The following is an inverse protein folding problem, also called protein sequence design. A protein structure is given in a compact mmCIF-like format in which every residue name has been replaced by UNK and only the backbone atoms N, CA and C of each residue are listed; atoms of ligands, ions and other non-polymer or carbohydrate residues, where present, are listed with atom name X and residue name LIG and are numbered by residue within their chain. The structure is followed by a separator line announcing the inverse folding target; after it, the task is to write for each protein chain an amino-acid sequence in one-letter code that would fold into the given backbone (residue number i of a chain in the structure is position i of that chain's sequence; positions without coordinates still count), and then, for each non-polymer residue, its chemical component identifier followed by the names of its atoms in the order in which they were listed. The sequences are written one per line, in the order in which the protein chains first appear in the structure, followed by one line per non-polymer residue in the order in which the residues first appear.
data_IF_310400170178
#
_entry.id   IF_310400170178
#
_cell.length_a   1.000
_cell.length_b   1.000
_cell.length_c   1.000
_cell.angle_alpha   90.00
_cell.angle_beta   90.00
_cell.angle_gamma   90.00
#
_symmetry.space_group_name_H-M   'P 1'
#
loop_
_entity.id
_entity.type
_entity.pdbx_description
1 polymer ?
#
# COMPACT_ATOMS: atom_id res chain seq x y z
N UNK A 1 3.02 12.28 11.51
CA UNK A 1 2.56 12.87 12.68
C UNK A 1 3.51 14.27 13.13
N UNK A 2 2.79 15.26 12.95
CA UNK A 2 3.58 16.26 13.52
C UNK A 2 3.38 16.70 15.00
N UNK A 3 3.30 15.68 16.17
CA UNK A 3 3.18 16.00 17.60
C UNK A 3 3.86 14.72 18.42
N UNK A 4 4.68 14.18 17.48
CA UNK A 4 5.26 12.99 17.82
C UNK A 4 6.83 13.15 17.19
N UNK A 5 7.68 12.07 17.93
CA UNK A 5 8.78 12.33 17.05
C UNK A 5 9.49 10.78 16.35
N UNK A 6 9.80 10.37 15.40
CA UNK A 6 10.19 9.54 14.35
C UNK A 6 11.17 8.65 14.70
N UNK A 7 11.27 7.55 15.14
CA UNK A 7 12.48 6.52 15.89
C UNK A 7 13.06 5.95 14.07
N UNK A 8 14.29 5.93 13.56
CA UNK A 8 14.46 5.56 12.51
C UNK A 8 16.10 5.16 12.66
N UNK A 9 16.19 3.49 12.86
CA UNK A 9 17.31 2.44 12.77
C UNK A 9 17.78 1.85 11.44
N UNK A 10 18.81 2.20 11.07
CA UNK A 10 19.20 1.34 10.20
C UNK A 10 19.52 -0.83 10.69
N UNK A 11 18.79 -1.47 9.86
CA UNK A 11 19.13 -2.60 9.77
C UNK A 11 19.51 -3.53 9.31
N UNK A 12 19.18 -4.80 9.20
CA UNK A 12 19.82 -5.90 8.14
C UNK A 12 19.44 -6.89 8.35
N UNK A 13 18.32 -6.99 7.02
CA UNK A 13 16.87 -8.07 7.31
C UNK A 13 18.07 -9.18 6.23
N UNK A 14 18.33 -8.73 5.17
CA UNK A 14 18.98 -9.95 4.49
C UNK A 14 20.47 -9.26 4.13
N UNK A 15 21.31 -10.05 3.39
CA UNK A 15 22.93 -9.91 3.08
C UNK A 15 22.73 -9.00 1.37
N UNK A 16 21.80 -8.80 1.12
CA UNK A 16 21.33 -8.20 -0.14
C UNK A 16 22.57 -6.67 -0.25
N UNK A 17 23.04 -5.72 -1.39
CA UNK A 17 23.87 -4.44 -0.88
C UNK A 17 22.96 -2.99 -0.47
N UNK A 18 21.54 -3.95 -0.55
CA UNK A 18 20.41 -2.55 -0.19
C UNK A 18 21.03 -2.09 1.19
N UNK A 19 20.77 -0.45 1.54
CA UNK A 19 20.64 0.13 3.49
C UNK A 19 19.14 -0.47 3.38
N UNK A 20 19.10 -0.88 4.71
CA UNK A 20 17.40 -0.93 5.41
C UNK A 20 17.37 0.02 6.59
N UNK A 21 16.16 -0.06 6.56
CA UNK A 21 15.61 0.98 8.13
C UNK A 21 14.57 0.83 8.77
N UNK A 22 14.78 0.53 9.60
CA UNK A 22 13.27 0.17 10.30
C UNK A 22 12.90 1.96 11.01
N UNK A 23 11.67 2.25 10.75
CA UNK A 23 10.85 3.42 11.11
C UNK A 23 9.94 3.46 11.88
N UNK A 24 9.99 4.17 13.34
CA UNK A 24 8.20 3.81 13.66
C UNK A 24 7.34 5.07 13.27
N UNK A 25 7.03 5.55 11.99
CA UNK A 25 6.24 6.28 11.68
C UNK A 25 5.23 5.54 10.87
N UNK A 26 4.41 6.15 10.36
CA UNK A 26 3.29 5.80 9.35
C UNK A 26 3.62 5.46 8.18
N UNK A 27 3.46 4.43 6.93
CA UNK A 27 3.79 4.82 5.60
C UNK A 27 4.15 5.96 5.10
N UNK A 28 3.58 6.81 4.86
CA UNK A 28 4.11 8.23 4.85
C UNK A 28 5.18 8.92 5.59
N UNK A 29 5.02 9.12 6.76
CA UNK A 29 5.98 9.47 7.50
C UNK A 29 7.46 8.84 7.09
N UNK A 30 7.02 7.73 6.95
CA UNK A 30 8.87 6.72 6.51
C UNK A 30 8.89 7.08 5.12
N UNK A 31 8.27 7.21 4.32
CA UNK A 31 8.42 8.18 2.87
C UNK A 31 9.65 9.32 2.91
N UNK A 32 8.55 10.29 3.90
CA UNK A 32 9.12 11.87 3.80
C UNK A 32 10.17 11.75 4.78
N UNK A 33 10.02 10.58 5.88
CA UNK A 33 11.43 10.53 6.07
C UNK A 33 13.02 10.04 5.15
N UNK A 34 12.53 9.19 4.62
CA UNK A 34 13.48 8.49 3.33
C UNK A 34 13.91 9.54 2.25
N UNK A 35 13.15 10.48 1.69
CA UNK A 35 13.26 11.05 0.66
C UNK A 35 14.36 12.43 1.30
N UNK A 36 13.27 13.02 2.17
CA UNK A 36 14.35 13.97 2.56
C UNK A 36 15.55 14.36 4.05
N UNK A 37 15.82 13.23 4.21
CA UNK A 37 17.01 13.19 5.16
C UNK A 37 17.66 11.49 5.04
N UNK A 38 17.09 10.80 4.47
CA UNK A 38 18.36 9.20 4.61
C UNK A 38 18.77 9.34 3.08
N UNK A 39 18.25 9.74 2.29
CA UNK A 39 18.37 9.88 0.45
C UNK A 39 19.64 10.82 0.49
N UNK A 40 20.50 10.79 -0.09
CA UNK A 40 21.07 12.28 -0.46
C UNK A 40 20.86 12.72 -2.08
N UNK A 41 19.63 11.74 -2.82
CA UNK A 41 19.28 12.13 -3.76
C UNK A 41 18.05 11.63 -3.92
N UNK A 42 17.15 12.32 -4.70
CA UNK A 42 15.34 11.61 -5.01
C UNK A 42 15.98 10.50 -5.91
N UNK A 43 14.86 9.43 -5.16
CA UNK A 43 14.84 8.31 -5.77
C UNK A 43 14.19 8.35 -7.03
N UNK A 44 14.50 7.04 -7.91
CA UNK A 44 13.75 7.29 -9.29
C UNK A 44 12.43 6.64 -9.60
N UNK A 45 11.86 5.80 -8.12
CA UNK A 45 10.56 5.47 -7.79
C UNK A 45 10.61 5.14 -6.32
N UNK A 46 9.38 5.27 -5.95
CA UNK A 46 9.18 4.62 -4.36
C UNK A 46 8.03 3.49 -4.94
N UNK A 47 8.35 2.20 -4.35
CA UNK A 47 7.56 1.11 -4.55
C UNK A 47 7.25 0.68 -3.19
N UNK A 48 5.98 0.71 -3.09
CA UNK A 48 5.18 0.32 -1.80
C UNK A 48 4.70 -0.79 -1.70
N UNK A 49 4.09 -1.75 -0.35
CA UNK A 49 4.01 -3.07 -0.25
C UNK A 49 4.78 -4.23 -0.23
N UNK A 50 4.28 -5.69 -0.83
CA UNK A 50 3.39 -5.87 -1.07
C UNK A 50 2.43 -6.08 0.23
N UNK A 51 1.43 -5.02 -0.46
CA UNK A 51 -0.02 -5.09 0.81
C UNK A 51 -0.50 -6.92 1.02
N UNK A 52 -1.17 -7.58 2.38
CA UNK A 52 -2.45 -7.94 2.38
C UNK A 52 -3.80 -7.27 2.12
N UNK A 53 -4.43 -7.80 1.16
CA UNK A 53 -5.81 -6.68 0.95
C UNK A 53 -5.78 -6.21 -0.34
N UNK A 54 -7.10 -5.94 -0.58
CA UNK A 54 -7.28 -5.10 -1.63
C UNK A 54 -7.19 -3.59 -1.43
N UNK A 55 -6.49 -2.72 -2.19
CA UNK A 55 -6.57 -1.82 -1.84
C UNK A 55 -7.27 -1.01 -3.16
N UNK A 56 -8.55 -1.53 -4.15
CA UNK A 56 -8.79 -0.95 -4.78
C UNK A 56 -10.58 -0.02 -4.53
N UNK A 57 -10.74 0.76 -4.85
CA UNK A 57 -11.73 1.69 -4.93
C UNK A 57 -11.50 2.21 -3.58
N UNK A 58 -12.27 2.62 -2.89
CA UNK A 58 -12.51 3.14 -1.71
C UNK A 58 -11.36 3.02 -0.86
N UNK A 59 -11.38 1.73 -0.80
CA UNK A 59 -9.92 1.67 0.31
C UNK A 59 -8.36 1.80 0.25
N UNK A 60 -8.54 2.87 -0.96
CA UNK A 60 -7.28 3.78 -1.32
C UNK A 60 -7.32 4.42 -0.18
N UNK A 61 -8.26 5.01 0.16
CA UNK A 61 -8.14 5.82 1.67
C UNK A 61 -7.27 5.45 2.94
N UNK A 62 -7.75 4.27 3.25
CA UNK A 62 -7.43 3.54 4.17
C UNK A 62 -6.29 2.91 4.16
N UNK A 63 -5.46 2.75 3.09
CA UNK A 63 -4.35 1.80 2.74
C UNK A 63 -3.14 2.52 2.94
N UNK A 64 -2.36 2.21 4.44
CA UNK A 64 -1.14 2.56 4.26
C UNK A 64 0.16 2.84 3.64
N UNK A 65 -0.60 1.52 2.15
CA UNK A 65 0.28 1.16 1.05
C UNK A 65 -0.01 2.53 0.02
N UNK A 66 -0.98 2.69 -0.26
CA UNK A 66 -0.92 3.70 -0.80
C UNK A 66 -0.78 5.12 -0.59
N UNK A 67 -1.03 5.41 1.04
CA UNK A 67 -0.34 6.42 1.59
C UNK A 67 0.77 6.76 1.33
N UNK A 68 1.75 5.74 1.31
CA UNK A 68 3.48 5.79 0.83
C UNK A 68 3.60 6.23 -0.47
N UNK A 69 2.93 5.25 -1.31
CA UNK A 69 2.67 5.74 -3.00
C UNK A 69 2.38 7.45 -3.05
N UNK A 70 1.40 7.41 -2.52
CA UNK A 70 0.72 9.09 -2.70
C UNK A 70 1.56 9.99 -2.34
N UNK A 71 2.23 9.24 -1.20
CA UNK A 71 3.40 10.86 -0.42
C UNK A 71 4.33 10.67 -1.25
N UNK A 72 4.52 9.84 -1.92
CA UNK A 72 6.09 9.93 -2.79
C UNK A 72 5.56 10.71 -3.93
N UNK A 73 4.42 10.47 -4.51
CA UNK A 73 3.93 10.99 -5.64
C UNK A 73 3.32 12.79 -5.13
N UNK A 74 3.73 13.19 -3.95
CA UNK A 74 3.49 14.18 -4.05
C UNK A 74 4.99 14.87 -3.38
N UNK A 75 5.83 13.76 -3.34
CA UNK A 75 7.46 14.94 -3.35
C UNK A 75 7.61 14.89 -4.35
N UNK A 76 6.82 14.84 -5.59
CA UNK A 76 7.51 14.39 -6.63
C UNK A 76 8.60 12.98 -7.38
N UNK A 77 8.16 12.04 -6.89
CA UNK A 77 8.88 10.70 -6.73
C UNK A 77 7.46 9.84 -8.02
N UNK A 78 8.15 9.23 -9.03
CA UNK A 78 7.38 8.71 -9.19
C UNK A 78 6.80 7.21 -8.56
N UNK A 79 5.55 6.89 -8.18
CA UNK A 79 5.55 5.63 -7.05
C UNK A 79 4.20 4.32 -7.74
N UNK A 80 4.32 3.03 -6.77
CA UNK A 80 3.44 2.01 -7.37
C UNK A 80 3.15 1.63 -5.69
N UNK A 81 2.01 1.29 -5.43
CA UNK A 81 1.66 0.83 -4.38
C UNK A 81 0.87 -0.53 -5.37
N UNK A 82 1.58 -2.09 -4.23
CA UNK A 82 1.33 -3.18 -4.97
C UNK A 82 0.07 -4.21 -3.58
N UNK A 83 -0.33 -4.71 -4.46
CA UNK A 83 -1.69 -5.25 -3.08
C UNK A 83 -1.78 -6.35 -3.51
N UNK A 84 -1.97 -7.42 -2.84
CA UNK A 84 -2.60 -8.71 -3.35
C UNK A 84 -3.70 -9.17 -2.52
N UNK A 85 -4.94 -9.47 -3.06
CA UNK A 85 -6.46 -9.42 -2.26
C UNK A 85 -6.35 -11.00 -1.66
N UNK A 86 -5.48 -10.97 -0.78
CA UNK A 86 -5.30 -12.27 0.31
C UNK A 86 -5.19 -11.73 1.83
N UNK A 87 -5.87 -11.87 2.58
CA UNK A 87 -5.92 -11.37 3.68
C UNK A 87 -4.95 -12.06 4.73
N UNK A 88 -4.95 -13.72 4.27
CA UNK A 88 -4.13 -14.35 4.95
C UNK A 88 -2.58 -14.25 5.83
N UNK A 89 -2.59 -14.45 6.81
CA UNK A 89 -1.15 -14.84 6.92
C UNK A 89 0.14 -15.32 6.27
N UNK A 90 -0.88 -16.26 5.47
CA UNK A 90 0.30 -17.23 5.00
C UNK A 90 0.14 -16.94 3.11
N UNK A 91 -0.49 -15.70 3.00
CA UNK A 91 -0.21 -15.26 1.58
C UNK A 91 0.65 -15.85 0.66
N UNK A 92 0.61 -16.29 -0.39
CA UNK A 92 1.43 -16.26 -1.36
C UNK A 92 2.27 -15.29 -2.53
N UNK A 93 2.99 -14.50 -2.35
CA UNK A 93 3.27 -13.49 -3.16
C UNK A 93 4.27 -14.22 -4.21
N UNK A 94 4.39 -15.41 -4.12
CA UNK A 94 5.55 -16.07 -5.59
C UNK A 94 4.93 -15.40 -6.97
N UNK A 95 3.77 -15.71 -7.25
CA UNK A 95 3.15 -15.54 -8.36
C UNK A 95 3.02 -14.13 -9.31
N UNK A 96 3.38 -13.54 -8.39
CA UNK A 96 3.34 -12.12 -8.85
C UNK A 96 4.61 -11.60 -9.08
N UNK A 97 5.99 -12.26 -8.41
CA UNK A 97 7.14 -11.52 -8.61
C UNK A 97 7.51 -11.15 -9.82
N UNK A 98 7.47 -11.81 -10.94
CA UNK A 98 7.36 -11.40 -12.42
C UNK A 98 7.04 -10.15 -12.60
N UNK A 99 5.58 -10.39 -12.62
CA UNK A 99 4.61 -9.13 -13.12
C UNK A 99 5.01 -8.35 -12.34
N UNK A 100 5.53 -7.84 -10.92
CA UNK A 100 6.05 -7.29 -10.16
C UNK A 100 6.93 -6.22 -10.55
N UNK A 101 8.32 -7.08 -10.90
CA UNK A 101 9.69 -6.80 -11.81
C UNK A 101 9.12 -5.99 -13.39
N UNK A 102 8.07 -6.75 -13.85
CA UNK A 102 8.22 -6.17 -15.17
C UNK A 102 7.04 -4.70 -14.94
N UNK A 103 6.31 -4.26 -14.27
CA UNK A 103 5.74 -3.39 -14.30
C UNK A 103 6.72 -2.29 -13.76
N UNK A 104 7.33 -2.63 -12.33
CA UNK A 104 8.53 -1.43 -12.09
C UNK A 104 9.31 -1.36 -12.89
N UNK A 105 10.28 -1.95 -13.57
CA UNK A 105 11.04 -1.91 -14.81
C UNK A 105 10.44 -0.91 -15.78
N UNK A 106 9.36 -1.15 -16.45
CA UNK A 106 8.62 -0.63 -16.99
C UNK A 106 7.83 1.15 -16.75
N UNK A 107 7.78 1.55 -15.39
CA UNK A 107 7.61 2.36 -14.73
C UNK A 107 9.18 3.47 -14.53
N UNK A 108 9.87 2.64 -14.65
CA UNK A 108 11.29 3.22 -14.35
C UNK A 108 11.71 3.78 -15.44
N UNK A 109 11.77 3.08 -17.06
CA UNK A 109 12.06 3.55 -18.16
C UNK A 109 11.12 4.18 -18.95
N UNK A 110 9.87 4.51 -19.01
CA UNK A 110 8.85 4.69 -19.26
C UNK A 110 8.40 6.26 -18.85
N UNK A 111 8.61 6.03 -17.19
CA UNK A 111 7.72 7.23 -16.11
C UNK A 111 6.76 6.91 -15.81
N UNK A 112 6.30 7.51 -14.84
CA UNK A 112 4.66 7.34 -14.44
C UNK A 112 4.37 8.96 -14.89
N UNK A 113 3.05 9.37 -14.98
CA UNK A 113 2.91 10.81 -15.02
C UNK A 113 2.72 11.52 -13.29
N UNK A 114 3.33 12.61 -13.54
CA UNK A 114 3.57 13.62 -12.77
C UNK A 114 2.03 13.84 -11.71
N UNK A 115 2.71 13.76 -10.37
CA UNK A 115 1.71 13.72 -9.25
C UNK A 115 0.72 12.46 -9.13
N UNK A 116 0.93 11.42 -10.38
CA UNK A 116 0.48 10.56 -10.27
C UNK A 116 1.30 9.25 -9.62
N UNK A 117 0.21 8.44 -8.39
CA UNK A 117 0.60 6.79 -7.90
C UNK A 117 0.23 5.67 -8.79
N UNK A 118 0.42 4.45 -9.39
CA UNK A 118 0.23 3.44 -9.60
C UNK A 118 -0.13 2.75 -8.50
N UNK A 119 -1.79 2.44 -8.52
CA UNK A 119 -2.28 0.93 -7.57
C UNK A 119 -2.87 -0.24 -8.16
N UNK A 120 -1.83 -1.29 -7.92
CA UNK A 120 -1.36 -2.46 -8.72
C UNK A 120 -2.17 -3.32 -7.63
N UNK A 121 -3.39 -3.94 -8.02
CA UNK A 121 -3.99 -5.20 -7.34
C UNK A 121 -4.24 -6.55 -8.07
N UNK A 122 -3.22 -7.29 -7.80
CA UNK A 122 -3.23 -8.76 -7.80
C UNK A 122 -4.72 -9.65 -7.34
N UNK A 123 -5.08 -10.38 -7.95
CA UNK A 123 -6.19 -11.23 -7.46
C UNK A 123 -5.41 -12.21 -6.77
N UNK A 124 -6.34 -13.26 -6.11
CA UNK A 124 -5.28 -14.44 -5.26
C UNK A 124 -5.86 -15.92 -6.15
N UNK A 125 -5.03 -15.66 -7.12
CA UNK A 125 -5.07 -16.23 -7.80
C UNK A 125 -3.57 -17.53 -8.61
N UNK A 126 -3.94 -18.70 -9.38
CA UNK A 126 -2.27 -19.16 -9.57
C UNK A 126 -1.39 -18.24 -10.71
N UNK A 127 -0.22 -18.63 -10.57
CA UNK A 127 0.44 -17.67 -11.96
C UNK A 127 -0.06 -18.37 -13.51
N UNK A 128 -0.30 -19.57 -13.37
CA UNK A 128 -0.97 -19.83 -14.70
C UNK A 128 -2.31 -19.56 -15.10
N UNK A 129 -2.88 -18.50 -13.79
CA UNK A 129 -4.26 -18.11 -14.20
C UNK A 129 -4.14 -16.72 -14.47
N UNK A 130 -2.86 -15.99 -14.30
CA UNK A 130 -2.72 -14.75 -14.87
C UNK A 130 -3.14 -14.20 -16.43
N UNK A 131 -3.92 -14.02 -16.52
CA UNK A 131 -4.07 -13.74 -18.18
C UNK A 131 -3.49 -12.55 -18.77
N UNK A 132 -2.78 -11.25 -18.12
CA UNK A 132 -2.61 -10.11 -18.53
C UNK A 132 -2.63 -9.44 -17.75
N UNK A 133 -2.13 -7.49 -17.76
CA UNK A 133 -2.51 -6.62 -17.51
C UNK A 133 -3.49 -5.81 -17.78
N UNK A 134 -4.33 -5.15 -16.69
CA UNK A 134 -5.26 -3.98 -17.66
C UNK A 134 -5.12 -2.90 -16.46
N UNK A 135 -5.37 -2.18 -17.45
CA UNK A 135 -5.29 -0.82 -16.89
C UNK A 135 -7.14 -0.48 -16.66
N UNK A 136 -7.46 0.24 -15.17
CA UNK A 136 -8.57 0.12 -15.06
C UNK A 136 -9.10 1.25 -14.66
N UNK A 137 -9.99 1.79 -14.59
CA UNK A 137 -10.72 3.48 -13.53
C UNK A 137 -11.19 2.84 -11.98
N UNK A 138 -10.48 3.68 -11.27
CA UNK A 138 -10.94 3.47 -10.00
C UNK A 138 -12.27 3.24 -9.85
N UNK A 139 -12.69 2.01 -8.94
CA UNK A 139 -14.56 1.76 -9.06
C UNK A 139 -15.00 2.60 -7.72
N UNK A 140 -16.11 2.96 -8.18
CA UNK A 140 -16.72 3.71 -6.84
C UNK A 140 -17.31 2.95 -6.32
N UNK A 141 -17.27 2.26 -5.03
CA UNK A 141 -18.03 1.47 -4.48
C UNK A 141 -17.84 2.10 -2.76
N UNK A 142 -18.56 1.69 -1.85
CA UNK A 142 -18.50 2.27 -0.65
C UNK A 142 -19.05 0.76 0.54
N UNK A 143 -18.35 1.37 1.66
CA UNK A 143 -18.43 0.59 2.65
C UNK A 143 -19.91 0.90 3.42
N UNK A 144 -20.95 -0.34 3.52
CA UNK A 144 -21.97 -0.15 4.67
C UNK A 144 -21.87 -0.29 5.76
N UNK A 145 -21.47 0.74 6.71
CA UNK A 145 -21.21 0.28 8.10
C UNK A 145 -22.08 0.35 8.97
N UNK A 146 -22.09 -0.73 9.46
CA UNK A 146 -22.80 -0.85 11.13
C UNK A 146 -22.02 -1.73 12.57
N UNK A 147 -23.00 -1.01 13.68
CA UNK A 147 -22.24 -0.62 14.49
C UNK A 147 -22.97 -1.46 15.65
N UNK A 148 -22.25 -2.36 15.95
CA UNK A 148 -22.83 -3.56 16.94
C UNK A 148 -23.11 -2.83 18.75
N UNK A 149 -23.66 -2.08 19.09
CA UNK A 149 -24.06 -1.30 20.40
C UNK A 149 -23.74 -2.29 21.43
N UNK A 150 -22.71 -2.28 22.16
CA UNK A 150 -22.71 -3.13 23.65
C UNK A 150 -22.35 -2.47 24.87
N UNK A 151 -22.59 -2.66 26.25
CA UNK A 151 -22.34 -2.28 27.71
C UNK A 151 -21.14 -3.03 27.82
N UNK A 152 -20.44 -2.62 29.09
CA UNK A 152 -18.76 -3.25 29.43
C UNK A 152 -19.37 -3.44 30.87
N UNK A 153 -19.33 -4.13 31.48
CA UNK A 153 -19.32 -4.86 32.93
C UNK A 153 -19.68 -3.32 34.03
N UNK A 154 -18.86 -2.28 34.02
CA UNK A 154 -18.99 -0.37 34.66
C UNK A 154 -20.49 0.19 33.76
N UNK A 155 -21.06 -0.47 33.11
CA UNK A 155 -22.47 0.27 32.23
C UNK A 155 -21.80 1.21 31.33
N UNK A 156 -20.72 1.49 30.81
CA UNK A 156 -20.25 1.96 29.47
C UNK A 156 -20.19 1.53 28.27
N UNK A 157 -21.11 2.58 27.41
CA UNK A 157 -21.22 1.76 26.20
C UNK A 157 -20.09 2.34 25.14
N UNK A 158 -20.10 0.77 24.29
CA UNK A 158 -19.08 0.89 23.17
C UNK A 158 -19.50 0.15 22.21
N UNK A 159 -18.57 0.46 21.04
CA UNK A 159 -19.56 -0.03 19.71
C UNK A 159 -17.99 -0.66 18.70
N UNK A 160 -19.01 -1.93 18.52
CA UNK A 160 -17.84 -2.58 17.14
C UNK A 160 -18.41 -1.70 16.03
N UNK A 161 -17.56 -1.66 15.08
CA UNK A 161 -17.69 -1.15 13.78
C UNK A 161 -17.58 -2.89 13.01
N UNK A 162 -19.07 -2.70 12.48
CA UNK A 162 -19.64 -4.16 11.76
C UNK A 162 -19.52 -3.60 10.35
N UNK A 163 -19.31 -4.23 9.39
CA UNK A 163 -19.80 -4.01 7.78
C UNK A 163 -19.45 -5.10 6.84
N UNK A 164 -20.02 -4.61 5.78
CA UNK A 164 -19.57 -5.60 4.54
C UNK A 164 -19.30 -4.28 2.88
N UNK A 165 -18.40 -4.82 2.42
CA UNK A 165 -18.57 -4.00 1.52
C UNK A 165 -18.84 -4.51 0.03
N UNK A 166 -20.09 -3.05 0.00
CA UNK A 166 -20.76 -2.97 -1.23
C UNK A 166 -19.90 -2.61 -2.37
N UNK A 167 -20.00 -3.98 -3.41
CA UNK A 167 -19.15 -3.78 -4.67
C UNK A 167 -20.58 -3.70 -5.76
N UNK A 168 -20.66 -2.44 -6.18
CA UNK A 168 -21.59 -2.06 -7.23
C UNK A 168 -20.64 -2.55 -8.56
N UNK A 169 -21.14 -3.09 -9.27
CA UNK A 169 -20.48 -3.84 -10.51
C UNK A 169 -20.88 -3.13 -11.74
N UNK A 170 -19.97 -2.65 -12.14
CA UNK A 170 -19.25 -2.33 -13.42
C UNK A 170 -20.09 -2.49 -14.46
#
# INVERSE_FOLDING_TARGET
TINSTLQCHKIKIDNGPQKEYSCSGTPADCVKLGINEILNKKPDLCVSGINHGSNASINVIYSGTMSAAIEASVEGVPAIGFSLLDYSWKANFNPFKKIIKKITLKALKEGIPKRTALNVNFPNINENEIKGIKICNQANTYWIEKFDKRTNPQGREYFWLTGAVSYTHL
#
